data_IF_767500233233
#
_entry.id   IF_767500233233
#
_cell.length_a   1.000
_cell.length_b   1.000
_cell.length_c   1.000
_cell.angle_alpha   90.00
_cell.angle_beta   90.00
_cell.angle_gamma   90.00
#
_symmetry.space_group_name_H-M   'P 1'
#
loop_
_entity.id
_entity.type
_entity.pdbx_description
1 polymer ?
#
# COMPACT_ATOMS: atom_id res chain seq x y z
N UNK A 1 -12.90 -3.60 4.69
CA UNK A 1 -11.83 -3.57 3.83
C UNK A 1 -12.52 -4.80 2.77
N UNK A 2 -12.65 -4.70 1.80
CA UNK A 2 -12.53 -6.05 0.37
C UNK A 2 -11.16 -6.15 -0.03
N UNK A 3 -10.47 -6.89 0.59
CA UNK A 3 -8.46 -7.17 0.58
C UNK A 3 -8.07 -7.64 -1.25
N UNK A 4 -9.34 -8.50 -1.51
CA UNK A 4 -8.95 -8.81 -3.13
C UNK A 4 -9.29 -7.70 -3.82
N UNK A 5 -10.52 -6.72 -3.69
CA UNK A 5 -10.35 -5.45 -4.42
C UNK A 5 -9.42 -4.71 -4.24
N UNK A 6 -9.07 -4.60 -3.08
CA UNK A 6 -8.12 -3.33 -2.43
C UNK A 6 -7.00 -3.85 -3.32
N UNK A 7 -6.22 -4.75 -2.97
CA UNK A 7 -4.56 -5.00 -4.10
C UNK A 7 -5.08 -5.18 -5.31
N UNK A 8 -5.84 -5.94 -5.86
CA UNK A 8 -6.36 -5.41 -7.37
C UNK A 8 -6.47 -4.51 -8.11
N UNK A 9 -6.87 -3.82 -7.46
CA UNK A 9 -7.02 -2.18 -7.91
C UNK A 9 -5.64 -1.47 -7.96
N UNK A 10 -4.78 -1.30 -6.45
CA UNK A 10 -3.74 -1.37 -6.45
C UNK A 10 -2.69 -1.55 -7.32
N UNK A 11 -2.79 -3.11 -7.85
CA UNK A 11 -1.95 -3.46 -8.68
C UNK A 11 -2.01 -3.02 -10.06
N UNK A 12 -3.66 -2.61 -10.51
CA UNK A 12 -3.25 -2.22 -11.80
C UNK A 12 -3.31 -0.53 -11.32
N UNK A 13 -3.38 0.28 -10.29
CA UNK A 13 -2.78 1.27 -10.63
C UNK A 13 -0.97 1.56 -10.67
N UNK A 14 -0.50 0.76 -10.18
CA UNK A 14 0.82 0.95 -9.72
C UNK A 14 1.19 0.10 -11.22
N UNK A 15 0.95 -0.80 -12.26
CA UNK A 15 1.10 -1.36 -13.25
C UNK A 15 0.70 -0.30 -14.35
N UNK A 16 -0.41 0.49 -14.60
CA UNK A 16 0.03 1.74 -15.16
C UNK A 16 0.71 2.66 -15.29
N UNK A 17 0.97 3.16 -13.81
CA UNK A 17 2.17 4.04 -13.32
C UNK A 17 3.31 3.69 -13.95
N UNK A 18 3.67 2.74 -14.06
CA UNK A 18 4.95 1.83 -14.59
C UNK A 18 4.75 1.75 -15.88
N UNK A 19 3.66 2.16 -16.77
CA UNK A 19 3.27 2.01 -17.86
C UNK A 19 3.31 0.52 -19.00
N UNK A 20 3.38 0.01 -18.11
CA UNK A 20 3.04 -1.33 -18.87
C UNK A 20 1.31 -1.82 -18.78
N UNK A 21 1.48 -2.52 -19.63
CA UNK A 21 0.05 -3.36 -20.33
C UNK A 21 -0.22 -4.66 -19.27
N UNK A 22 -1.64 -5.15 -19.06
CA UNK A 22 -1.99 -6.39 -18.93
C UNK A 22 -0.85 -7.64 -19.62
N UNK A 23 -1.22 -7.12 -20.73
CA UNK A 23 -0.22 -8.48 -21.52
C UNK A 23 1.11 -8.38 -20.77
N UNK A 24 1.89 -7.01 -21.25
CA UNK A 24 3.44 -7.10 -20.60
C UNK A 24 3.83 -7.58 -19.09
N UNK A 25 2.72 -7.48 -18.16
CA UNK A 25 2.79 -7.69 -17.25
C UNK A 25 2.41 -8.88 -16.53
N UNK A 26 1.61 -9.47 -17.40
CA UNK A 26 1.47 -10.69 -16.87
C UNK A 26 2.51 -11.70 -17.13
N UNK A 27 3.19 -11.37 -18.65
CA UNK A 27 4.17 -12.21 -19.31
C UNK A 27 5.39 -12.56 -17.89
N UNK A 28 5.86 -11.48 -17.35
CA UNK A 28 6.60 -10.97 -16.35
C UNK A 28 6.07 -11.49 -15.13
N UNK A 29 4.70 -11.89 -14.89
CA UNK A 29 4.65 -12.27 -13.31
C UNK A 29 4.34 -14.03 -13.90
N UNK A 30 4.86 -14.53 -15.08
CA UNK A 30 4.51 -15.85 -15.46
C UNK A 30 2.98 -16.12 -15.65
N UNK A 31 2.14 -15.24 -15.82
CA UNK A 31 0.46 -15.74 -15.36
C UNK A 31 0.07 -15.52 -16.77
N UNK A 32 -1.17 -16.26 -16.87
CA UNK A 32 -1.84 -15.71 -18.41
C UNK A 32 -2.46 -13.82 -17.96
N UNK A 33 -3.14 -13.36 -18.68
CA UNK A 33 -3.12 -12.30 -18.84
C UNK A 33 -4.64 -12.22 -18.20
N UNK A 34 -5.67 -13.29 -18.53
CA UNK A 34 -6.83 -13.39 -17.79
C UNK A 34 -6.76 -14.16 -16.29
N UNK A 35 -5.85 -14.60 -16.17
CA UNK A 35 -5.09 -14.14 -14.48
C UNK A 35 -5.01 -12.97 -13.78
N UNK A 36 -4.24 -12.19 -14.61
CA UNK A 36 -4.34 -10.82 -14.08
C UNK A 36 -5.22 -10.04 -14.08
N UNK A 37 -6.52 -10.08 -15.45
CA UNK A 37 -7.56 -9.10 -15.45
C UNK A 37 -8.37 -9.67 -13.99
N UNK A 38 -8.45 -10.95 -13.68
CA UNK A 38 -9.28 -11.41 -12.18
C UNK A 38 -8.81 -10.78 -11.73
N UNK A 39 -7.33 -10.84 -11.18
CA UNK A 39 -6.64 -10.42 -9.81
C UNK A 39 -6.87 -8.97 -9.64
N UNK A 40 -6.79 -8.21 -10.90
CA UNK A 40 -6.96 -6.12 -10.94
C UNK A 40 -8.58 -6.08 -10.44
N UNK A 41 -9.70 -7.16 -11.03
CA UNK A 41 -10.74 -6.84 -10.84
C UNK A 41 -11.23 -7.38 -9.57
N UNK A 42 -10.22 -7.78 -8.55
CA UNK A 42 -11.08 -7.96 -6.72
C UNK A 42 -12.19 -9.56 -7.03
N UNK A 43 -11.05 -10.26 -8.31
CA UNK A 43 -11.86 -11.80 -8.12
C UNK A 43 -11.38 -12.69 -7.68
N UNK A 44 -10.13 -12.62 -7.62
CA UNK A 44 -9.30 -13.72 -7.71
C UNK A 44 -8.20 -13.20 -6.79
N UNK A 45 -7.69 -14.47 -5.74
CA UNK A 45 -5.85 -14.06 -4.94
C UNK A 45 -4.98 -13.96 -5.63
N UNK A 46 -3.61 -13.67 -5.45
CA UNK A 46 -2.74 -14.74 -6.31
C UNK A 46 -1.82 -14.89 -5.35
N UNK A 47 -0.98 -15.88 -5.95
CA UNK A 47 -0.37 -17.33 -5.07
C UNK A 47 0.93 -16.02 -4.32
N UNK A 48 1.14 -16.45 -3.04
CA UNK A 48 2.53 -15.89 -2.31
C UNK A 48 3.89 -15.64 -3.68
N UNK A 49 4.25 -16.48 -4.28
CA UNK A 49 5.27 -16.57 -5.23
C UNK A 49 4.71 -15.53 -6.30
N UNK A 50 3.43 -15.44 -6.86
CA UNK A 50 3.60 -14.33 -7.72
C UNK A 50 3.17 -12.96 -6.59
N UNK A 51 3.00 -12.67 -5.24
CA UNK A 51 2.81 -11.53 -4.86
C UNK A 51 4.21 -11.14 -4.98
N UNK A 52 5.23 -11.79 -4.38
CA UNK A 52 6.63 -11.37 -4.31
C UNK A 52 7.02 -10.75 -5.18
N UNK A 53 7.01 -11.29 -6.13
CA UNK A 53 7.61 -10.73 -7.43
C UNK A 53 7.15 -9.40 -7.82
N UNK A 54 6.00 -8.54 -7.47
CA UNK A 54 5.33 -7.46 -7.96
C UNK A 54 5.78 -6.27 -7.19
N UNK A 55 6.45 -6.12 -6.08
CA UNK A 55 7.11 -4.98 -5.73
C UNK A 55 8.04 -4.61 -6.79
N UNK A 56 9.11 -5.58 -6.67
CA UNK A 56 10.20 -5.59 -7.48
C UNK A 56 9.64 -4.99 -8.61
N UNK A 57 9.01 -5.35 -9.43
CA UNK A 57 8.52 -5.26 -10.98
C UNK A 57 8.32 -3.75 -10.94
N UNK A 58 7.42 -3.29 -9.73
CA UNK A 58 6.61 -2.06 -9.76
C UNK A 58 7.50 -1.39 -9.26
N UNK A 59 8.55 -1.51 -8.64
CA UNK A 59 9.67 -0.23 -7.62
C UNK A 59 8.17 0.17 -6.73
N UNK A 60 7.78 -0.79 -5.79
CA UNK A 60 6.88 0.09 -4.46
C UNK A 60 7.26 -1.41 -3.41
N UNK A 61 6.91 -0.51 -2.24
CA UNK A 61 6.81 -1.92 -1.33
C UNK A 61 5.50 -2.73 -1.30
N UNK A 62 5.53 -3.80 -0.52
CA UNK A 62 4.51 -4.95 -0.30
C UNK A 62 3.24 -4.00 0.44
N UNK A 63 4.01 -3.12 1.35
CA UNK A 63 2.89 -2.45 2.34
C UNK A 63 2.14 -1.62 1.16
N UNK A 64 2.58 -0.96 -0.11
CA UNK A 64 1.58 -0.11 -0.77
C UNK A 64 0.65 -0.52 -1.50
N UNK A 65 1.00 -1.88 -1.96
CA UNK A 65 -0.38 -3.23 -2.69
C UNK A 65 -1.49 -3.10 -1.51
N UNK A 66 -0.93 -2.76 0.11
CA UNK A 66 -2.42 -3.02 0.96
C UNK A 66 -3.02 -1.58 1.13
N UNK A 67 -2.64 -0.76 0.97
CA UNK A 67 -2.89 0.55 1.04
C UNK A 67 -4.26 1.07 1.22
N UNK A 68 -5.48 1.09 1.35
CA UNK A 68 -6.71 2.11 1.59
C UNK A 68 -6.34 3.49 1.09
N UNK A 69 -6.33 4.26 0.91
CA UNK A 69 -5.79 5.71 1.03
C UNK A 69 -6.96 5.97 0.49
N UNK A 70 -8.25 6.12 0.07
CA UNK A 70 -9.35 6.21 -0.32
C UNK A 70 -10.21 5.63 0.76
N UNK A 71 -10.00 5.30 1.63
CA UNK A 71 -10.87 5.03 3.03
C UNK A 71 -10.82 5.65 4.40
N UNK A 72 -9.37 6.40 4.17
CA UNK A 72 -8.65 7.32 4.92
C UNK A 72 -9.38 8.43 5.39
N UNK A 73 -10.34 8.98 5.98
CA UNK A 73 -10.98 9.86 6.72
C UNK A 73 -9.82 10.76 7.80
N UNK A 74 -9.67 12.30 7.81
CA UNK A 74 -9.12 12.49 8.84
C UNK A 74 -9.52 12.48 9.98
N UNK A 75 -10.74 11.80 10.75
CA UNK A 75 -10.59 10.85 11.72
C UNK A 75 -9.42 9.61 12.26
N UNK A 76 -9.94 8.62 11.12
CA UNK A 76 -8.89 7.31 11.02
C UNK A 76 -7.44 8.07 10.70
N UNK A 77 -6.98 9.20 10.57
CA UNK A 77 -5.61 9.43 10.29
C UNK A 77 -5.00 9.90 11.88
N UNK A 78 -6.09 10.95 12.31
CA UNK A 78 -5.88 11.00 13.64
C UNK A 78 -5.90 9.85 14.65
N UNK A 79 -6.81 9.17 14.70
CA UNK A 79 -6.59 7.92 15.52
C UNK A 79 -4.99 7.18 15.01
N UNK A 80 -5.02 6.78 13.51
CA UNK A 80 -3.60 6.15 14.15
C UNK A 80 -2.28 7.04 14.61
N UNK A 81 -2.02 8.45 14.29
CA UNK A 81 -1.05 9.18 15.23
C UNK A 81 -1.51 9.19 16.11
N UNK A 82 -2.67 9.02 17.68
CA UNK A 82 -2.50 8.56 18.60
C UNK A 82 -2.14 7.11 19.12
N UNK A 83 -2.21 6.13 18.03
CA UNK A 83 -2.26 4.82 18.74
C UNK A 83 -0.49 4.86 18.43
N UNK A 84 0.13 5.44 17.21
CA UNK A 84 1.42 5.46 17.43
C UNK A 84 2.50 6.22 18.48
N UNK A 85 1.45 7.44 18.71
CA UNK A 85 1.93 8.10 20.05
C UNK A 85 2.09 7.61 21.64
N UNK A 86 0.60 6.76 21.78
CA UNK A 86 0.70 5.69 22.44
C UNK A 86 1.61 4.63 22.74
N UNK A 87 2.23 4.39 21.59
CA UNK A 87 3.59 3.49 21.23
C UNK A 87 4.77 4.09 21.74
N UNK A 88 4.78 4.91 21.32
CA UNK A 88 6.34 5.84 21.70
C UNK A 88 6.21 6.23 23.16
N UNK A 89 5.27 6.35 23.72
CA UNK A 89 5.05 7.31 25.31
C UNK A 89 6.43 6.34 26.00
N UNK A 90 6.67 5.23 25.61
CA UNK A 90 7.93 4.13 26.07
C UNK A 90 9.13 4.46 25.78
N UNK A 91 9.57 5.15 24.86
CA UNK A 91 10.64 5.32 24.18
C UNK A 91 10.69 7.23 23.59
N UNK A 92 11.22 7.41 24.93
CA UNK A 92 11.52 9.14 25.20
C UNK A 92 12.36 9.99 23.95
N UNK A 93 13.21 9.59 23.31
CA UNK A 93 13.76 10.06 22.39
C UNK A 93 13.22 10.69 21.20
N UNK A 94 12.63 9.14 21.12
CA UNK A 94 11.54 9.47 19.99
C UNK A 94 10.43 10.25 20.05
N UNK A 95 9.98 10.32 21.23
CA UNK A 95 8.50 11.01 21.68
C UNK A 95 9.25 12.77 21.35
N UNK A 96 10.30 12.95 22.22
CA UNK A 96 10.87 14.25 21.66
C UNK A 96 11.09 14.70 20.53
N UNK A 97 11.60 13.84 19.70
CA UNK A 97 12.07 14.17 18.33
C UNK A 97 10.04 14.37 17.30
N UNK A 98 9.48 13.68 17.74
CA UNK A 98 7.76 13.90 17.43
C UNK A 98 7.46 15.32 18.05
N UNK A 99 7.75 15.50 18.89
CA UNK A 99 7.04 16.75 20.00
C UNK A 99 7.86 17.74 19.03
N UNK A 100 9.07 18.21 18.77
CA UNK A 100 9.39 19.30 17.99
C UNK A 100 9.19 19.47 16.87
N UNK A 101 8.79 18.15 16.16
CA UNK A 101 8.66 18.22 14.58
C UNK A 101 6.67 18.41 14.49
N UNK A 102 6.00 18.40 15.15
CA UNK A 102 4.86 18.62 15.38
C UNK A 102 4.37 19.73 15.69
N UNK A 103 5.19 20.21 16.38
CA UNK A 103 5.35 22.08 17.04
C UNK A 103 5.14 22.91 16.07
N UNK A 104 6.65 22.86 15.01
CA UNK A 104 6.76 23.11 13.92
C UNK A 104 5.52 23.01 12.93
N UNK A 105 5.52 22.03 12.40
CA UNK A 105 4.39 21.94 11.63
C UNK A 105 3.12 23.06 12.11
N UNK A 106 3.07 22.85 13.26
CA UNK A 106 1.24 23.25 13.94
C UNK A 106 1.53 24.66 13.55
N UNK A 107 2.93 25.23 13.83
CA UNK A 107 3.28 26.88 14.03
C UNK A 107 3.71 27.23 12.25
N UNK A 108 3.57 26.33 11.34
CA UNK A 108 4.22 27.08 9.89
C UNK A 108 3.73 28.54 9.33
#
# INVERSE_FOLDING_TARGET
>A
MDLKKTLGKNIKQYRQLKGLSQEQFSELLDISQQSLSKIERGKNFLTSATLEKIPELLDISVYELFMNEEEYTSDDILNDIQRYLSILKNHPEKLEFIHKFIKEITFL
#
